data_IF_460216368326
#
_entry.id   IF_460216368326
#
_cell.length_a   1.000
_cell.length_b   1.000
_cell.length_c   1.000
_cell.angle_alpha   90.00
_cell.angle_beta   90.00
_cell.angle_gamma   90.00
#
_symmetry.space_group_name_H-M   'P 1'
#
loop_
_entity.id
_entity.type
_entity.pdbx_description
1 polymer ?
#
# COMPACT_ATOMS: atom_id res chain seq x y z
N UNK A 1 -1.62 -9.64 -6.31
CA UNK A 1 -1.19 -10.69 -6.06
C UNK A 1 -1.95 -12.19 -4.95
N UNK A 2 -1.93 -13.37 -5.44
CA UNK A 2 -2.44 -14.06 -4.90
C UNK A 2 -3.85 -14.68 -5.29
N UNK A 3 -4.27 -13.74 -6.40
CA UNK A 3 -5.54 -13.70 -7.33
C UNK A 3 -4.83 -14.75 -8.49
N UNK A 4 -5.65 -16.36 -8.77
CA UNK A 4 -5.72 -16.85 -9.92
C UNK A 4 -6.26 -16.27 -11.68
N UNK A 5 -5.82 -15.87 -12.39
CA UNK A 5 -6.21 -14.99 -13.47
C UNK A 5 -6.21 -16.76 -14.76
N UNK A 6 -6.84 -16.86 -15.27
CA UNK A 6 -7.34 -17.72 -16.47
C UNK A 6 -7.62 -16.42 -17.65
N UNK A 7 -6.63 -17.22 -19.02
CA UNK A 7 -6.50 -16.52 -20.01
C UNK A 7 -6.62 -17.64 -20.85
N UNK A 8 -7.93 -17.81 -22.03
CA UNK A 8 -7.99 -18.29 -22.85
C UNK A 8 -7.78 -17.58 -24.46
N UNK A 9 -6.78 -18.11 -25.10
CA UNK A 9 -6.71 -17.50 -26.48
C UNK A 9 -8.04 -18.02 -27.64
N UNK A 10 -8.18 -17.36 -28.67
CA UNK A 10 -9.27 -17.34 -29.54
C UNK A 10 -8.63 -18.65 -30.51
N UNK A 11 -9.12 -19.49 -31.13
CA UNK A 11 -8.41 -20.57 -31.78
C UNK A 11 -8.55 -20.40 -32.72
N UNK A 12 -9.10 -19.24 -33.56
CA UNK A 12 -8.36 -18.72 -35.28
C UNK A 12 -7.86 -17.81 -35.29
N UNK A 13 -7.78 -16.71 -34.03
CA UNK A 13 -7.23 -15.19 -33.97
C UNK A 13 -6.20 -15.73 -32.57
N UNK A 14 -5.49 -16.34 -32.34
CA UNK A 14 -4.22 -16.44 -31.10
C UNK A 14 -3.97 -14.82 -31.26
N UNK A 15 -4.23 -14.54 -29.75
CA UNK A 15 -3.04 -12.94 -29.56
C UNK A 15 -1.77 -13.68 -28.73
N UNK A 16 -0.75 -12.52 -29.40
CA UNK A 16 0.45 -12.73 -28.74
C UNK A 16 0.25 -11.74 -27.67
N UNK A 17 1.34 -11.96 -27.25
CA UNK A 17 1.39 -11.28 -25.77
C UNK A 17 2.42 -11.19 -24.85
N UNK A 18 2.81 -10.02 -24.67
CA UNK A 18 4.26 -9.72 -23.81
C UNK A 18 3.56 -9.39 -22.29
N UNK A 19 4.55 -9.76 -21.56
CA UNK A 19 4.12 -9.55 -20.09
C UNK A 19 5.44 -8.77 -19.36
N UNK A 20 5.50 -8.15 -18.75
CA UNK A 20 6.64 -7.52 -17.11
C UNK A 20 5.54 -7.72 -16.05
N UNK A 21 6.25 -7.80 -14.96
CA UNK A 21 6.22 -7.89 -13.78
C UNK A 21 7.08 -6.76 -13.09
N UNK A 22 6.33 -5.88 -12.29
CA UNK A 22 6.80 -4.91 -11.48
C UNK A 22 5.84 -4.13 -10.18
N UNK A 23 7.03 -3.82 -9.20
CA UNK A 23 6.16 -4.03 -7.46
C UNK A 23 7.10 -2.73 -7.24
N UNK A 24 6.23 -2.28 -6.27
CA UNK A 24 7.12 -0.53 -6.08
C UNK A 24 5.84 0.32 -5.36
N UNK A 25 6.50 1.33 -4.68
CA UNK A 25 5.23 2.11 -3.91
C UNK A 25 4.89 3.32 -5.02
N UNK A 26 5.89 3.49 -5.70
CA UNK A 26 5.60 4.41 -7.43
C UNK A 26 4.48 3.65 -7.87
N UNK A 27 4.25 2.28 -8.29
CA UNK A 27 3.61 1.72 -8.82
C UNK A 27 2.19 1.78 -8.56
N UNK A 28 1.82 1.52 -7.16
CA UNK A 28 0.51 1.61 -6.39
C UNK A 28 0.13 2.75 -6.94
N UNK A 29 0.87 3.77 -6.45
CA UNK A 29 0.34 5.23 -6.53
C UNK A 29 0.03 5.57 -7.98
N UNK A 30 0.70 5.57 -8.37
CA UNK A 30 0.34 5.51 -9.81
C UNK A 30 -1.01 4.84 -10.65
N UNK A 31 -0.78 3.26 -10.65
CA UNK A 31 -1.98 3.14 -10.91
C UNK A 31 -3.46 3.10 -9.54
N UNK A 32 -3.15 3.80 -8.73
CA UNK A 32 -4.38 4.92 -7.90
C UNK A 32 -5.14 5.62 -8.26
N UNK A 33 -4.48 6.35 -9.52
CA UNK A 33 -4.78 7.74 -9.96
C UNK A 33 -5.46 7.15 -11.41
N UNK A 34 -5.10 5.76 -11.74
CA UNK A 34 -5.90 5.49 -12.86
C UNK A 34 -7.32 4.59 -12.70
N UNK A 35 -8.22 4.19 -13.66
CA UNK A 35 -8.80 3.78 -13.45
C UNK A 35 -9.20 1.99 -13.53
N UNK A 36 -7.76 1.89 -13.09
CA UNK A 36 -7.22 0.55 -13.29
C UNK A 36 -7.67 -0.53 -12.25
N UNK A 37 -8.39 -1.18 -12.07
CA UNK A 37 -8.75 -2.01 -10.72
C UNK A 37 -9.17 -3.43 -10.77
N UNK A 38 -9.64 -4.37 -9.64
CA UNK A 38 -9.77 -5.92 -9.98
C UNK A 38 -10.87 -6.26 -10.48
N UNK A 39 -11.76 -4.62 -10.47
CA UNK A 39 -12.96 -5.13 -11.62
C UNK A 39 -13.19 -4.41 -12.63
N UNK A 40 -11.73 -3.67 -12.82
CA UNK A 40 -11.88 -3.09 -14.18
C UNK A 40 -10.43 -3.78 -14.63
N UNK A 41 -9.59 -4.79 -15.09
CA UNK A 41 -8.17 -5.03 -15.17
C UNK A 41 -7.43 -4.70 -16.41
N UNK A 42 -8.83 -4.15 -17.70
CA UNK A 42 -8.54 -3.76 -19.07
C UNK A 42 -7.93 -2.36 -19.05
N UNK A 43 -7.16 -2.01 -19.30
CA UNK A 43 -6.51 -0.68 -19.99
C UNK A 43 -6.81 -0.23 -21.45
N UNK A 44 -8.04 0.80 -21.57
CA UNK A 44 -8.09 1.42 -22.59
C UNK A 44 -7.36 3.19 -22.52
N UNK A 45 -6.45 3.33 -23.76
CA UNK A 45 -6.18 4.66 -24.01
C UNK A 45 -6.99 5.22 -24.63
N UNK A 46 -7.05 6.69 -24.33
CA UNK A 46 -8.32 7.71 -25.47
C UNK A 46 -7.47 8.59 -26.44
N UNK A 47 -6.35 8.23 -26.62
CA UNK A 47 -4.74 8.76 -27.27
C UNK A 47 -3.89 7.77 -27.86
N UNK A 48 -4.31 7.71 -29.49
CA UNK A 48 -3.20 6.22 -29.86
C UNK A 48 -1.69 6.80 -29.99
N UNK A 49 -1.17 7.87 -29.90
CA UNK A 49 -0.01 9.08 -29.51
C UNK A 49 0.59 8.01 -28.40
N UNK A 50 0.07 8.15 -27.51
CA UNK A 50 0.02 8.23 -26.21
C UNK A 50 0.12 6.13 -25.56
N UNK A 51 -0.55 5.54 -26.21
CA UNK A 51 -0.74 4.16 -26.29
C UNK A 51 0.38 3.86 -27.07
N UNK A 52 0.96 4.28 -28.27
CA UNK A 52 2.29 3.89 -29.05
C UNK A 52 3.49 4.07 -28.42
N UNK A 53 3.76 5.08 -27.56
CA UNK A 53 4.87 5.28 -26.53
C UNK A 53 4.89 4.37 -25.46
N UNK A 54 3.41 3.87 -24.76
CA UNK A 54 3.24 3.35 -23.65
C UNK A 54 3.82 1.69 -24.16
N UNK A 55 3.42 1.25 -25.58
CA UNK A 55 3.66 0.14 -26.15
C UNK A 55 5.09 0.02 -25.95
N UNK A 56 6.15 0.96 -26.39
CA UNK A 56 7.50 1.18 -27.22
C UNK A 56 8.52 0.77 -25.55
N UNK A 57 7.81 1.69 -24.54
CA UNK A 57 8.46 1.38 -23.40
C UNK A 57 8.45 -0.28 -23.05
N UNK A 58 7.52 -1.01 -22.96
CA UNK A 58 7.44 -2.18 -22.73
C UNK A 58 8.43 -2.99 -23.41
N UNK A 59 7.82 -2.83 -25.04
CA UNK A 59 9.00 -3.35 -26.15
C UNK A 59 10.63 -3.27 -25.61
N UNK A 60 10.60 -1.80 -24.96
CA UNK A 60 12.09 -1.71 -25.12
C UNK A 60 12.92 -2.63 -23.89
N UNK A 61 11.62 -2.50 -22.90
CA UNK A 61 12.31 -3.49 -21.23
C UNK A 61 12.33 -4.89 -21.88
N UNK A 62 10.76 -5.51 -22.26
CA UNK A 62 11.17 -6.79 -22.89
C UNK A 62 12.26 -7.11 -23.61
N UNK A 63 12.49 -6.73 -24.94
CA UNK A 63 13.71 -6.61 -25.83
C UNK A 63 15.25 -6.14 -25.19
N UNK A 64 15.52 -5.65 -24.09
CA UNK A 64 16.83 -5.36 -23.91
C UNK A 64 17.34 -5.60 -22.20
N UNK A 65 16.65 -7.33 -21.52
CA UNK A 65 16.42 -8.22 -20.48
C UNK A 65 17.80 -7.76 -19.58
N UNK A 66 19.12 -7.29 -20.74
CA UNK A 66 20.39 -7.61 -20.36
C UNK A 66 20.62 -5.67 -19.77
N UNK A 67 20.08 -5.25 -20.15
CA UNK A 67 20.55 -3.63 -19.69
C UNK A 67 20.88 -3.32 -18.42
N UNK A 68 21.44 -2.49 -17.56
CA UNK A 68 21.35 -1.85 -16.55
C UNK A 68 20.43 -1.73 -16.02
N UNK A 69 19.94 -2.46 -14.84
CA UNK A 69 18.56 -2.28 -13.58
C UNK A 69 17.78 -0.20 -13.72
N UNK A 70 18.88 0.26 -13.77
CA UNK A 70 18.64 1.75 -13.35
C UNK A 70 17.83 2.30 -15.22
N UNK A 71 18.50 1.93 -15.89
CA UNK A 71 18.06 2.46 -17.56
C UNK A 71 16.69 1.38 -17.77
N UNK A 72 17.01 0.24 -17.23
CA UNK A 72 15.23 -0.74 -17.22
C UNK A 72 13.89 0.18 -16.55
N UNK A 73 14.93 0.51 -15.11
CA UNK A 73 13.42 1.69 -13.90
C UNK A 73 13.52 2.82 -14.85
N UNK A 74 14.05 3.53 -15.61
CA UNK A 74 13.84 5.07 -16.23
C UNK A 74 12.59 4.75 -17.56
N UNK A 75 12.59 3.14 -18.27
CA UNK A 75 11.94 2.98 -18.87
C UNK A 75 10.38 2.54 -18.38
N UNK A 76 10.77 1.95 -17.02
CA UNK A 76 9.20 1.95 -16.43
C UNK A 76 8.54 2.94 -15.81
N UNK A 77 9.52 4.10 -15.71
CA UNK A 77 8.83 5.55 -15.21
C UNK A 77 8.42 6.15 -15.98
N UNK A 78 9.17 5.81 -17.67
CA UNK A 78 8.30 6.95 -18.93
C UNK A 78 7.12 6.01 -18.92
N UNK A 79 6.69 4.58 -18.95
CA UNK A 79 5.88 3.59 -18.82
C UNK A 79 4.45 4.01 -18.13
N UNK A 80 4.76 4.30 -17.14
CA UNK A 80 3.78 5.14 -15.95
C UNK A 80 3.70 6.46 -15.95
N UNK A 81 4.16 7.12 -16.95
CA UNK A 81 4.10 8.51 -16.72
C UNK A 81 3.02 8.60 -18.12
N UNK A 82 3.55 7.81 -19.28
CA UNK A 82 2.81 7.78 -20.38
C UNK A 82 0.86 7.15 -19.91
N UNK A 83 0.94 6.28 -19.54
CA UNK A 83 0.02 5.50 -18.75
C UNK A 83 -0.76 6.56 -17.76
N UNK A 84 -0.38 7.52 -16.85
CA UNK A 84 -0.83 8.44 -16.13
C UNK A 84 -1.54 9.44 -16.88
N UNK A 85 -0.92 9.93 -18.23
CA UNK A 85 -1.08 10.47 -19.25
C UNK A 85 -2.29 10.62 -20.15
N UNK A 86 -2.63 9.85 -20.64
CA UNK A 86 -3.51 8.68 -21.10
C UNK A 86 -4.76 8.01 -20.70
N UNK A 87 -4.75 8.07 -19.41
CA UNK A 87 -6.01 7.60 -18.27
C UNK A 87 -6.76 8.48 -18.40
N UNK A 88 -8.37 8.50 -18.67
CA UNK A 88 -9.94 8.67 -19.29
C UNK A 88 -9.67 10.28 -18.12
N UNK A 89 -9.94 9.43 -16.73
CA UNK A 89 -10.19 9.80 -15.47
C UNK A 89 -8.58 9.89 -14.80
N UNK A 90 -7.71 11.43 -15.18
CA UNK A 90 -7.08 11.34 -13.72
C UNK A 90 -7.78 11.93 -13.09
N UNK A 91 -8.71 10.99 -12.28
CA UNK A 91 -8.85 11.55 -10.93
C UNK A 91 -7.17 12.36 -10.63
N UNK A 92 -7.18 13.94 -10.47
CA UNK A 92 -6.60 15.22 -10.40
C UNK A 92 -5.52 13.98 -9.56
N UNK A 93 -4.46 14.07 -9.54
CA UNK A 93 -3.33 14.20 -8.87
C UNK A 93 -3.53 15.06 -8.27
N UNK A 94 -4.81 15.97 -7.58
CA UNK A 94 -4.51 16.36 -6.27
C UNK A 94 -3.15 16.35 -5.66
N UNK A 95 -2.45 17.66 -5.86
CA UNK A 95 -1.45 17.41 -5.53
C UNK A 95 -1.27 17.16 -3.56
N UNK A 96 -2.20 15.81 -3.83
CA UNK A 96 -2.30 14.92 -2.60
C UNK A 96 -0.53 14.44 -2.53
N UNK A 97 0.27 15.27 -1.44
CA UNK A 97 1.53 15.16 -0.85
C UNK A 97 2.04 13.91 -0.92
N UNK A 98 2.64 13.25 -1.47
CA UNK A 98 3.59 11.91 -1.56
C UNK A 98 3.47 11.72 0.17
N UNK A 99 3.51 12.76 1.06
CA UNK A 99 3.00 11.95 2.57
C UNK A 99 1.53 11.60 2.57
N UNK A 100 0.40 12.07 1.54
CA UNK A 100 -0.69 11.43 1.83
C UNK A 100 -0.70 9.77 1.74
N UNK A 101 -0.12 9.85 0.88
CA UNK A 101 -0.37 8.32 -0.11
C UNK A 101 0.56 7.38 1.65
N UNK A 102 1.69 7.73 1.44
CA UNK A 102 2.44 7.38 2.85
C UNK A 102 2.03 7.42 3.93
N UNK A 103 1.10 7.97 4.47
CA UNK A 103 0.29 7.69 5.63
C UNK A 103 -0.76 6.75 5.11
N UNK A 104 -1.25 6.96 3.94
CA UNK A 104 -2.40 5.98 3.82
C UNK A 104 -1.96 4.17 3.92
N UNK A 105 -0.75 4.06 3.22
CA UNK A 105 0.10 2.74 3.44
C UNK A 105 0.40 2.44 4.20
N UNK A 106 0.36 3.18 5.53
CA UNK A 106 1.39 2.78 6.85
C UNK A 106 0.11 2.42 7.90
N UNK A 107 -1.41 3.65 7.64
CA UNK A 107 -2.54 3.29 8.10
C UNK A 107 -3.13 1.72 7.98
N UNK A 108 -2.86 1.36 6.76
CA UNK A 108 -3.49 -0.21 5.89
C UNK A 108 -2.78 -1.37 6.58
N UNK A 109 -1.35 -0.88 6.79
CA UNK A 109 -0.42 -1.73 7.43
C UNK A 109 -0.44 -2.01 9.19
N UNK A 110 -0.58 -0.58 9.48
CA UNK A 110 -1.25 -1.02 11.08
C UNK A 110 -2.32 -1.80 11.15
N UNK A 111 -3.44 -1.26 10.46
CA UNK A 111 -4.92 -2.31 10.42
C UNK A 111 -4.62 -3.55 10.01
N UNK A 112 -3.75 -4.05 8.69
CA UNK A 112 -3.66 -5.59 9.04
C UNK A 112 -2.87 -6.07 9.76
N UNK A 113 -1.99 -5.25 10.64
CA UNK A 113 -0.58 -6.24 11.57
C UNK A 113 -0.60 -5.44 12.56
N UNK A 114 -1.51 -4.88 13.24
CA UNK A 114 -1.39 -4.29 14.71
C UNK A 114 -1.35 -5.58 15.77
N UNK A 115 -1.41 -6.95 15.74
CA UNK A 115 -1.47 -7.42 16.59
C UNK A 115 -0.06 -8.20 16.31
N UNK A 116 0.38 -8.02 15.55
CA UNK A 116 1.90 -8.28 15.30
C UNK A 116 2.80 -7.49 16.33
N UNK A 117 3.97 -8.10 16.55
CA UNK A 117 4.66 -7.63 17.57
C UNK A 117 5.73 -6.40 15.84
N UNK A 118 4.92 -5.55 15.49
CA UNK A 118 5.31 -4.50 14.61
C UNK A 118 5.96 -2.94 15.16
N UNK A 119 6.80 -2.54 14.53
CA UNK A 119 7.88 -1.63 14.97
C UNK A 119 7.66 -0.35 13.91
N UNK A 120 7.80 0.71 14.96
CA UNK A 120 7.62 2.14 13.34
C UNK A 120 8.83 2.04 12.57
N UNK A 121 10.06 1.18 12.60
CA UNK A 121 10.70 1.21 11.55
C UNK A 121 10.18 0.12 10.81
N UNK A 122 9.54 -0.66 10.97
CA UNK A 122 8.81 -1.53 9.96
C UNK A 122 7.57 -1.18 9.02
N UNK A 123 7.01 -0.15 9.93
CA UNK A 123 6.20 0.86 9.19
C UNK A 123 6.70 1.73 8.15
N UNK A 124 7.88 2.16 8.60
CA UNK A 124 8.22 3.25 7.57
C UNK A 124 8.87 2.48 6.71
N UNK A 125 9.40 1.29 7.08
CA UNK A 125 10.33 0.53 5.54
C UNK A 125 9.20 0.03 4.40
N UNK A 126 7.47 -0.42 5.10
CA UNK A 126 6.81 -0.13 4.02
C UNK A 126 6.20 0.64 3.16
N UNK A 127 6.80 1.77 4.14
CA UNK A 127 6.73 3.07 2.91
C UNK A 127 8.04 3.43 2.22
N UNK A 128 8.78 2.43 2.45
CA UNK A 128 9.94 2.78 1.79
C UNK A 128 10.57 3.63 1.70
N UNK A 129 10.51 5.00 3.42
CA UNK A 129 11.31 6.08 4.07
C UNK A 129 11.72 5.74 5.19
N UNK A 130 12.58 6.73 5.53
CA UNK A 130 13.28 6.42 6.98
C UNK A 130 12.41 6.80 7.72
N UNK A 131 12.60 6.04 9.36
CA UNK A 131 11.74 6.45 10.54
C UNK A 131 11.76 7.71 10.74
N UNK A 132 13.09 8.75 11.14
CA UNK A 132 12.96 10.09 11.08
C UNK A 132 11.58 11.09 9.95
N UNK A 133 11.42 10.77 8.81
CA UNK A 133 10.95 11.84 7.48
C UNK A 133 9.41 10.78 8.26
N UNK A 134 9.57 9.78 8.38
CA UNK A 134 8.23 8.86 8.57
C UNK A 134 7.30 9.52 9.72
N UNK A 135 8.32 9.81 10.57
CA UNK A 135 7.29 9.70 11.73
C UNK A 135 7.17 11.74 12.15
N UNK A 136 7.96 12.26 10.74
CA UNK A 136 7.32 14.30 10.98
C UNK A 136 6.56 14.09 10.01
N UNK A 137 6.13 13.19 8.84
CA UNK A 137 5.06 13.38 8.38
C UNK A 137 3.71 13.07 8.65
N UNK A 138 3.74 11.63 9.57
CA UNK A 138 2.76 11.31 9.98
C UNK A 138 2.25 11.79 11.15
N UNK A 139 3.05 12.76 11.91
CA UNK A 139 2.22 13.37 12.70
C UNK A 139 1.72 14.65 12.09
N UNK A 140 2.35 15.23 11.33
CA UNK A 140 1.75 16.67 10.83
C UNK A 140 0.45 16.37 9.91
N UNK A 141 0.29 15.32 8.97
CA UNK A 141 -0.94 14.96 9.03
C UNK A 141 -1.75 14.32 9.89
N UNK A 142 -1.75 13.67 10.49
CA UNK A 142 -2.94 12.69 11.62
C UNK A 142 -2.94 13.75 13.14
N UNK A 143 -1.33 14.15 13.23
CA UNK A 143 -1.69 14.95 14.64
C UNK A 143 -1.33 14.55 15.71
N UNK A 144 -0.85 12.78 15.65
CA UNK A 144 -0.03 12.35 16.62
C UNK A 144 1.13 11.43 16.17
N UNK A 145 2.04 10.81 17.20
CA UNK A 145 3.03 10.27 16.58
C UNK A 145 2.70 8.79 15.67
N UNK A 146 3.28 8.20 15.02
CA UNK A 146 2.82 6.59 14.70
C UNK A 146 2.74 5.68 15.74
N UNK A 147 3.43 5.69 16.98
CA UNK A 147 3.56 5.03 17.93
C UNK A 147 2.08 5.23 18.99
N UNK A 148 1.88 6.49 18.97
CA UNK A 148 0.53 6.58 19.30
C UNK A 148 -0.55 6.83 18.85
N UNK A 149 -0.70 6.42 17.37
CA UNK A 149 -1.51 5.96 16.79
C UNK A 149 -1.51 4.48 16.59
N UNK A 150 -0.67 3.47 16.72
CA UNK A 150 -0.77 2.10 16.94
C UNK A 150 -1.35 2.14 18.39
N UNK A 151 -0.84 2.36 19.37
CA UNK A 151 -0.93 2.14 20.89
C UNK A 151 -2.68 2.91 20.48
N UNK A 152 -2.94 3.37 20.01
CA UNK A 152 -4.54 4.10 20.63
C UNK A 152 -5.55 3.03 19.63
N UNK A 153 -5.01 2.34 18.23
CA UNK A 153 -5.87 1.77 17.50
C UNK A 153 -5.91 -0.08 18.37
N UNK A 154 -4.96 -0.19 19.05
CA UNK A 154 -4.59 -1.43 19.67
C UNK A 154 -5.79 -1.62 20.94
N UNK A 155 -5.93 -0.36 21.80
CA UNK A 155 -6.60 0.08 22.70
C UNK A 155 -8.26 0.20 21.68
N UNK A 156 -8.76 1.10 21.32
CA UNK A 156 -9.49 0.50 20.25
C UNK A 156 -10.18 -0.88 19.76
N UNK A 157 -9.42 -1.91 19.35
CA UNK A 157 -9.69 -3.30 19.83
C UNK A 157 -9.73 -3.47 20.26
N UNK A 158 -8.90 -3.15 21.58
CA UNK A 158 -9.27 -4.08 22.68
C UNK A 158 -10.59 -4.20 23.46
N UNK A 159 -11.22 -2.65 23.54
CA UNK A 159 -12.37 -2.36 23.67
C UNK A 159 -13.39 -3.11 22.94
N UNK A 160 -13.18 -3.64 22.22
CA UNK A 160 -14.25 -4.36 21.23
C UNK A 160 -14.32 -5.79 21.55
N UNK A 161 -13.34 -6.06 22.02
CA UNK A 161 -12.83 -7.54 22.61
C UNK A 161 -13.65 -7.75 23.74
N UNK A 162 -13.37 -6.60 24.46
CA UNK A 162 -14.30 -6.76 25.82
C UNK A 162 -15.51 -6.38 26.26
N UNK A 163 -15.77 -5.77 25.08
CA UNK A 163 -17.51 -5.87 24.91
C UNK A 163 -18.26 -6.90 24.11
N UNK A 164 -17.35 -7.92 22.93
CA UNK A 164 -17.95 -8.61 22.00
C UNK A 164 -17.43 -10.26 22.65
N UNK A 165 -16.80 -10.21 23.62
CA UNK A 165 -16.38 -11.44 23.95
C UNK A 165 -16.02 -12.06 25.11
N UNK A 166 -15.93 -12.82 25.71
CA UNK A 166 -15.46 -13.71 27.10
C UNK A 166 -14.01 -13.92 27.69
N UNK A 167 -12.87 -13.46 26.01
CA UNK A 167 -11.72 -13.80 26.62
C UNK A 167 -11.37 -12.87 27.53
N UNK A 168 -10.37 -13.77 28.26
CA UNK A 168 -9.76 -13.40 29.65
C UNK A 168 -8.70 -11.85 29.10
N UNK A 169 -8.62 -11.11 30.27
CA UNK A 169 -7.75 -9.67 29.88
C UNK A 169 -6.16 -10.15 29.51
N UNK A 170 -5.57 -10.98 29.65
CA UNK A 170 -4.13 -11.76 29.15
C UNK A 170 -4.80 -12.11 27.37
N UNK A 171 -5.34 -13.25 27.47
CA UNK A 171 -5.87 -13.15 25.87
C UNK A 171 -5.75 -11.89 24.87
N UNK A 172 -7.05 -11.20 25.45
CA UNK A 172 -6.99 -9.53 24.99
C UNK A 172 -5.81 -8.85 24.53
N UNK A 173 -5.32 -8.90 25.86
CA UNK A 173 -3.79 -8.16 25.24
C UNK A 173 -2.80 -8.93 24.33
N UNK A 174 -2.89 -10.22 24.55
CA UNK A 174 -2.19 -10.91 22.87
C UNK A 174 -2.76 -10.64 21.89
N UNK A 175 -4.31 -10.95 21.83
CA UNK A 175 -4.96 -10.88 20.43
C UNK A 175 -4.53 -9.10 19.91
N UNK A 176 -4.19 -8.26 21.24
CA UNK A 176 -3.65 -6.83 20.40
C UNK A 176 -2.32 -6.59 19.96
N UNK A 177 -1.55 -7.31 20.09
CA UNK A 177 -0.17 -7.30 20.16
C UNK A 177 0.56 -6.91 21.25
N UNK A 178 0.01 -7.03 22.47
CA UNK A 178 0.47 -6.84 23.96
C UNK A 178 1.60 -8.61 24.11
N UNK A 179 2.54 -8.85 24.72
CA UNK A 179 2.56 -10.04 25.39
C UNK A 179 2.91 -10.11 26.20
N UNK A 180 2.66 -9.21 27.22
CA UNK A 180 2.90 -8.74 28.60
C UNK A 180 1.12 -8.39 29.36
N UNK A 181 0.81 -9.28 29.97
CA UNK A 181 -0.97 -8.32 30.46
C UNK A 181 -0.22 -7.31 31.07
N UNK A 182 0.32 -7.26 31.97
CA UNK A 182 1.11 -5.60 33.17
C UNK A 182 1.08 -4.85 32.17
N UNK A 183 1.57 -5.14 31.09
CA UNK A 183 1.98 -3.65 29.91
C UNK A 183 0.93 -3.15 29.57
N UNK A 184 -0.19 -4.04 28.75
CA UNK A 184 -1.31 -4.20 28.28
C UNK A 184 -2.03 -3.38 29.32
N UNK A 185 -2.41 -3.88 30.49
CA UNK A 185 -3.27 -2.55 31.44
C UNK A 185 -2.94 -1.90 31.86
N UNK A 186 -1.43 -1.49 32.08
CA UNK A 186 -0.96 -0.10 32.01
C UNK A 186 -1.30 0.53 30.92
N UNK A 187 -1.25 -0.01 29.81
CA UNK A 187 -1.14 1.42 28.22
C UNK A 187 -3.21 1.56 28.35
N UNK A 188 -3.83 0.74 28.72
CA UNK A 188 -5.08 0.78 28.83
C UNK A 188 -5.56 1.93 29.79
N UNK A 189 -5.12 1.38 30.68
CA UNK A 189 -5.15 2.79 32.16
C UNK A 189 -4.97 4.30 31.97
N UNK A 190 -3.91 3.96 31.01
CA UNK A 190 -3.28 5.65 30.67
C UNK A 190 -3.98 6.01 29.58
N UNK A 191 -5.02 5.52 28.67
CA UNK A 191 -5.63 5.75 27.78
C UNK A 191 -6.87 6.67 28.32
N UNK A 192 -7.42 5.38 28.79
CA UNK A 192 -9.04 5.26 29.36
C UNK A 192 -9.54 5.93 30.98
N UNK A 193 -8.18 5.58 31.38
CA UNK A 193 -8.30 6.28 32.88
C UNK A 193 -8.80 5.17 34.12
N UNK A 194 -9.03 3.72 33.37
CA UNK A 194 -9.92 2.32 34.36
C UNK A 194 -8.66 1.60 33.86
N UNK A 195 -8.85 0.47 34.83
CA UNK A 195 -8.80 -1.03 34.02
C UNK A 195 -9.34 -1.53 32.78
N UNK A 196 -9.20 -2.27 32.29
CA UNK A 196 -9.27 -3.47 31.57
C UNK A 196 -10.67 -3.86 31.66
#
# INVERSE_FOLDING_TARGET
>A
PGQINTYIADEQLPWEYMWIEFDGLRVKEALSVTDLCKDAPVYHSHSKELLEKLADEILYIVNHPQESSFHLIGHLYLFLDYLLQSAKSTKLVSSGRMSDYYIKEAINYIEQNFQNNISIEDIAAVCGINRCYFGKIFRNSIGRSPQEFLMNYRMVKATELLKLTSLSIADIGSAVGYENQLHFSRAFKNIYGVSP
#
